data_IF_364253709555
#
_entry.id   IF_364253709555
#
_cell.length_a   1.000
_cell.length_b   1.000
_cell.length_c   1.000
_cell.angle_alpha   90.00
_cell.angle_beta   90.00
_cell.angle_gamma   90.00
#
_symmetry.space_group_name_H-M   'P 1'
#
loop_
_entity.id
_entity.type
_entity.pdbx_description
1 polymer ?
#
# COMPACT_ATOMS: atom_id res chain seq x y z
N UNK A 1 -20.56 -22.73 -4.31
CA UNK A 1 -21.01 -20.91 -5.21
C UNK A 1 -19.78 -20.01 -5.07
N UNK A 2 -18.74 -19.72 -5.43
CA UNK A 2 -17.84 -18.75 -5.53
C UNK A 2 -18.85 -17.32 -4.78
N UNK A 3 -18.42 -16.82 -3.32
CA UNK A 3 -18.84 -15.27 -3.29
C UNK A 3 -17.86 -14.24 -3.99
N UNK A 4 -18.94 -13.28 -4.84
CA UNK A 4 -18.03 -12.26 -5.22
C UNK A 4 -17.81 -11.00 -4.15
N UNK A 5 -16.67 -9.99 -3.99
CA UNK A 5 -16.29 -9.17 -3.41
C UNK A 5 -17.01 -8.03 -4.07
N UNK A 6 -17.81 -6.85 -3.20
CA UNK A 6 -18.19 -5.22 -3.98
C UNK A 6 -17.04 -4.62 -4.23
N UNK A 7 -15.67 -4.81 -3.69
CA UNK A 7 -14.58 -3.82 -3.83
C UNK A 7 -14.00 -4.57 -4.23
N UNK A 8 -13.95 -5.82 -5.17
CA UNK A 8 -13.03 -6.21 -6.53
C UNK A 8 -12.68 -5.40 -7.06
N UNK A 9 -11.83 -5.78 -7.84
CA UNK A 9 -10.87 -4.55 -9.00
C UNK A 9 -10.70 -5.58 -10.34
N UNK A 10 -11.74 -5.12 -10.98
CA UNK A 10 -11.58 -5.87 -12.61
C UNK A 10 -10.54 -5.57 -13.36
N UNK A 11 -8.93 -5.86 -13.37
CA UNK A 11 -7.84 -5.92 -14.17
C UNK A 11 -7.88 -5.51 -15.34
N UNK A 12 -9.13 -5.83 -16.49
CA UNK A 12 -9.39 -6.15 -17.78
C UNK A 12 -10.51 -4.67 -17.77
N UNK A 13 -11.08 -4.19 -16.70
CA UNK A 13 -11.89 -2.60 -17.27
C UNK A 13 -11.11 -2.02 -16.39
N UNK A 14 -11.71 -0.60 -16.95
CA UNK A 14 -11.20 1.26 -16.23
C UNK A 14 -11.84 1.23 -15.23
N UNK A 15 -12.73 0.76 -15.15
CA UNK A 15 -13.70 1.04 -14.01
C UNK A 15 -13.64 0.47 -12.36
N UNK A 16 -13.07 1.57 -11.74
CA UNK A 16 -12.86 1.71 -10.07
C UNK A 16 -13.78 0.60 -9.14
N UNK A 17 -14.87 0.41 -9.56
CA UNK A 17 -15.84 -0.26 -8.38
C UNK A 17 -16.98 -1.07 -9.62
N UNK A 18 -16.65 -2.33 -9.70
CA UNK A 18 -17.32 -3.02 -10.81
C UNK A 18 -18.66 -3.56 -10.57
N UNK A 19 -19.11 -3.50 -8.97
CA UNK A 19 -20.25 -3.32 -8.79
C UNK A 19 -21.35 -2.21 -8.80
N UNK A 20 -21.31 -1.47 -10.25
CA UNK A 20 -22.06 -0.29 -9.50
C UNK A 20 -23.65 -0.08 -9.01
N UNK A 21 -24.69 -1.73 -8.95
CA UNK A 21 -25.43 -1.19 -8.64
C UNK A 21 -25.74 -0.90 -6.63
N UNK A 22 -24.06 -0.72 -6.22
CA UNK A 22 -24.39 -0.88 -4.59
C UNK A 22 -24.12 0.59 -4.75
N UNK A 23 -23.58 1.15 -6.04
CA UNK A 23 -23.17 2.97 -5.55
C UNK A 23 -24.20 3.68 -5.38
N UNK A 24 -24.14 3.90 -3.95
CA UNK A 24 -25.07 5.05 -3.50
C UNK A 24 -25.21 6.80 -4.07
N UNK A 25 -24.23 6.76 -4.16
CA UNK A 25 -23.66 8.29 -4.11
C UNK A 25 -21.72 8.36 -4.65
N UNK A 26 -21.38 9.47 -5.55
CA UNK A 26 -20.21 9.55 -5.99
C UNK A 26 -19.90 10.95 -5.74
N UNK A 27 -18.83 11.35 -5.91
CA UNK A 27 -17.91 12.77 -5.66
C UNK A 27 -18.30 13.37 -7.15
N UNK A 28 -18.80 14.50 -6.94
CA UNK A 28 -18.60 15.49 -8.20
C UNK A 28 -18.34 15.62 -8.92
N UNK A 29 -17.77 15.84 -10.26
CA UNK A 29 -17.11 16.18 -11.26
C UNK A 29 -15.67 16.65 -10.75
N UNK A 30 -16.41 17.45 -10.09
CA UNK A 30 -15.07 18.71 -9.82
C UNK A 30 -14.07 18.23 -8.11
N UNK A 31 -14.41 17.32 -7.41
CA UNK A 31 -13.76 16.37 -6.77
C UNK A 31 -13.13 15.45 -7.53
N UNK A 32 -13.44 14.97 -8.29
CA UNK A 32 -12.81 14.04 -9.05
C UNK A 32 -11.93 13.97 -9.74
N UNK A 33 -11.76 15.60 -10.46
CA UNK A 33 -10.98 16.49 -11.24
C UNK A 33 -9.64 16.84 -10.16
N UNK A 34 -9.65 17.04 -9.01
CA UNK A 34 -9.79 17.58 -7.86
C UNK A 34 -8.63 16.53 -7.33
N UNK A 35 -9.16 15.42 -7.46
CA UNK A 35 -8.54 13.78 -7.06
C UNK A 35 -6.90 13.73 -7.64
N UNK A 36 -7.86 13.47 -9.14
CA UNK A 36 -6.88 13.08 -10.28
C UNK A 36 -5.57 14.10 -10.28
N UNK A 37 -6.24 15.25 -10.32
CA UNK A 37 -4.73 16.51 -9.91
C UNK A 37 -3.85 16.04 -8.74
N UNK A 38 -4.31 15.64 -7.66
CA UNK A 38 -3.29 15.44 -6.44
C UNK A 38 -2.75 14.36 -6.75
N UNK A 39 -3.88 13.15 -7.19
CA UNK A 39 -2.84 11.94 -7.80
C UNK A 39 -1.50 11.73 -8.49
N UNK A 40 -1.44 13.10 -9.24
CA UNK A 40 -0.80 13.42 -10.32
C UNK A 40 0.56 13.78 -9.41
N UNK A 41 0.19 15.16 -8.61
CA UNK A 41 1.00 16.17 -7.95
C UNK A 41 1.77 14.72 -6.70
N UNK A 42 1.08 13.84 -6.69
CA UNK A 42 2.00 13.35 -6.01
C UNK A 42 3.31 12.00 -6.63
N UNK A 43 2.68 11.76 -7.81
CA UNK A 43 3.13 10.43 -8.50
C UNK A 43 4.58 11.63 -9.04
N UNK A 44 4.12 12.79 -9.12
CA UNK A 44 5.45 13.82 -10.07
C UNK A 44 6.56 13.94 -8.54
N UNK A 45 5.93 14.33 -7.34
CA UNK A 45 6.56 14.24 -6.26
C UNK A 45 7.40 13.16 -5.90
N UNK A 46 6.62 11.78 -6.07
CA UNK A 46 7.70 10.63 -5.40
C UNK A 46 8.61 10.62 -6.55
N UNK A 47 8.15 10.28 -7.86
CA UNK A 47 9.28 10.48 -9.14
C UNK A 47 10.49 11.49 -9.05
N UNK A 48 10.37 12.67 -8.60
CA UNK A 48 11.35 13.56 -8.18
C UNK A 48 12.45 13.45 -6.74
N UNK A 49 11.75 12.37 -5.74
CA UNK A 49 12.54 12.13 -4.79
C UNK A 49 13.30 10.68 -5.26
N UNK A 50 12.65 9.69 -6.03
CA UNK A 50 13.03 8.73 -6.55
C UNK A 50 14.51 9.18 -7.71
N UNK A 51 14.16 10.24 -8.75
CA UNK A 51 15.48 10.83 -9.27
C UNK A 51 16.80 11.54 -9.01
N UNK A 52 16.14 12.26 -7.87
CA UNK A 52 16.83 12.93 -6.50
C UNK A 52 17.69 11.92 -5.91
N UNK A 53 17.31 10.63 -5.27
CA UNK A 53 17.83 9.46 -4.66
C UNK A 53 18.86 8.96 -5.85
N UNK A 54 18.23 8.43 -6.88
CA UNK A 54 19.81 7.88 -8.09
C UNK A 54 20.79 8.93 -8.38
N UNK A 55 20.10 10.30 -8.99
CA UNK A 55 21.86 11.21 -8.91
C UNK A 55 22.26 11.33 -8.00
N UNK A 56 22.16 11.17 -6.67
CA UNK A 56 22.97 10.63 -6.11
C UNK A 56 23.81 9.90 -6.07
N UNK A 57 23.25 8.37 -6.09
CA UNK A 57 24.18 7.51 -5.99
C UNK A 57 24.86 7.59 -7.16
N UNK A 58 24.41 8.12 -8.34
CA UNK A 58 25.99 7.55 -9.69
C UNK A 58 26.89 8.32 -9.17
N UNK A 59 27.69 9.61 -8.77
CA UNK A 59 29.24 9.52 -8.25
C UNK A 59 29.86 8.24 -7.55
N UNK A 60 28.94 7.88 -7.01
CA UNK A 60 29.22 6.63 -6.43
C UNK A 60 29.82 5.22 -6.97
N UNK A 61 28.47 5.39 -8.10
CA UNK A 61 29.12 3.80 -9.09
C UNK A 61 30.18 4.59 -9.77
N UNK A 62 30.06 5.87 -10.59
CA UNK A 62 31.32 6.29 -11.12
C UNK A 62 32.74 5.82 -10.34
N UNK A 63 32.82 6.38 -9.10
CA UNK A 63 33.72 6.75 -8.10
C UNK A 63 34.42 4.79 -7.99
N UNK A 64 33.62 4.10 -7.66
CA UNK A 64 33.47 2.67 -7.58
C UNK A 64 34.14 1.86 -8.84
N UNK A 65 33.51 2.04 -9.94
CA UNK A 65 33.63 1.62 -10.92
C UNK A 65 35.13 2.15 -11.78
N UNK A 66 35.52 3.21 -11.51
CA UNK A 66 37.03 3.82 -12.08
C UNK A 66 37.97 3.34 -11.00
N UNK A 67 37.83 2.87 -10.06
CA UNK A 67 38.58 2.37 -9.06
C UNK A 67 38.94 0.80 -9.29
N UNK A 68 37.66 0.01 -9.59
CA UNK A 68 38.13 -1.32 -10.53
C UNK A 68 38.69 -1.27 -11.38
N UNK A 69 38.41 -0.04 -12.58
CA UNK A 69 39.04 -0.26 -13.89
C UNK A 69 40.59 0.08 -14.29
N UNK A 70 40.94 1.24 -12.84
CA UNK A 70 42.35 1.25 -13.00
C UNK A 70 43.12 0.36 -12.09
N UNK A 71 42.26 -0.06 -10.85
CA UNK A 71 43.00 -1.05 -10.46
C UNK A 71 43.40 -2.74 -11.41
N UNK A 72 42.67 -2.89 -12.26
CA UNK A 72 42.97 -3.96 -13.11
C UNK A 72 43.79 -3.48 -14.49
N UNK A 73 44.24 -2.11 -14.85
CA UNK A 73 45.24 -1.67 -15.35
C UNK A 73 46.70 -2.19 -14.63
N UNK A 74 46.41 -1.32 -13.63
CA UNK A 74 47.64 -1.27 -12.42
C UNK A 74 47.92 -2.88 -12.23
N UNK A 75 47.02 -3.86 -12.53
CA UNK A 75 47.26 -5.81 -11.84
C UNK A 75 48.43 -6.11 -13.02
N UNK A 76 47.20 -5.62 -14.80
CA UNK A 76 47.71 -6.26 -15.88
C UNK A 76 49.47 -5.39 -16.20
N UNK A 77 49.84 -4.14 -15.73
CA UNK A 77 51.11 -3.43 -15.62
C UNK A 77 52.19 -3.85 -14.70
N UNK A 78 51.18 -4.62 -13.62
CA UNK A 78 52.44 -5.08 -12.36
C UNK A 78 53.01 -6.54 -12.84
N UNK A 79 52.39 -7.23 -13.46
CA UNK A 79 52.95 -8.36 -14.17
C UNK A 79 54.16 -8.02 -15.36
N UNK A 80 53.78 -7.24 -15.90
CA UNK A 80 55.33 -6.32 -16.50
C UNK A 80 56.29 -6.05 -16.25
N UNK A 81 56.48 -5.56 -14.56
CA UNK A 81 57.33 -5.19 -13.91
C UNK A 81 57.90 -3.73 -13.71
N UNK A 82 57.38 -3.01 -13.71
CA UNK A 82 57.74 -1.72 -13.94
C UNK A 82 57.07 -0.87 -12.75
N UNK A 83 57.65 0.09 -12.70
CA UNK A 83 57.35 0.77 -11.25
C UNK A 83 56.43 1.75 -11.43
N UNK A 84 55.53 2.04 -12.74
CA UNK A 84 54.58 2.67 -12.48
C UNK A 84 53.55 2.29 -12.28
N UNK A 85 53.46 1.22 -11.75
CA UNK A 85 51.96 0.25 -11.74
C UNK A 85 51.87 0.22 -10.27
N UNK A 86 52.57 0.83 -9.53
CA UNK A 86 52.72 0.74 -8.13
C UNK A 86 51.79 2.29 -7.99
N UNK A 87 51.79 3.29 -8.30
CA UNK A 87 51.31 4.42 -8.23
C UNK A 87 49.84 4.31 -8.70
N UNK A 88 49.54 3.55 -9.97
CA UNK A 88 48.18 3.06 -10.38
C UNK A 88 47.50 2.42 -9.03
N UNK A 89 48.17 1.36 -8.83
CA UNK A 89 47.17 0.15 -7.49
C UNK A 89 47.38 1.62 -6.71
N UNK A 90 47.99 2.38 -6.12
CA UNK A 90 47.65 3.39 -5.01
C UNK A 90 46.68 4.20 -5.39
N UNK A 91 46.89 4.77 -5.95
CA UNK A 91 45.16 5.62 -6.93
C UNK A 91 43.89 4.92 -7.01
N UNK A 92 43.82 3.77 -7.45
CA UNK A 92 42.68 2.77 -7.82
C UNK A 92 42.41 2.67 -6.54
N UNK A 93 43.51 2.52 -5.05
CA UNK A 93 42.95 1.90 -3.95
C UNK A 93 42.34 3.32 -3.46
N UNK A 94 43.11 4.42 -3.25
CA UNK A 94 42.44 5.52 -2.64
C UNK A 94 40.95 5.82 -3.48
N UNK A 95 40.81 5.69 -4.87
CA UNK A 95 39.63 5.94 -5.17
C UNK A 95 38.84 5.20 -4.91
N UNK A 96 38.79 3.97 -4.41
CA UNK A 96 38.17 2.76 -4.03
C UNK A 96 37.69 3.02 -2.76
N UNK A 97 38.48 3.79 -1.85
CA UNK A 97 38.37 4.41 -0.88
C UNK A 97 37.46 4.90 0.00
N UNK A 98 37.61 6.41 -0.89
CA UNK A 98 36.98 7.28 -1.23
C UNK A 98 35.48 7.02 -1.78
N UNK A 99 35.32 6.21 -2.66
CA UNK A 99 33.77 5.46 -2.90
C UNK A 99 33.20 5.62 -2.00
N UNK A 100 33.71 4.67 -1.01
CA UNK A 100 32.82 3.62 0.08
C UNK A 100 32.81 4.85 1.36
N UNK A 101 33.80 5.59 1.42
CA UNK A 101 33.72 6.30 2.37
C UNK A 101 32.63 7.87 1.94
N UNK A 102 32.54 7.85 0.84
CA UNK A 102 31.23 8.57 0.26
C UNK A 102 30.11 8.00 0.53
N UNK A 103 30.20 6.84 -0.13
CA UNK A 103 29.10 5.93 0.05
C UNK A 103 28.36 6.03 1.72
N UNK A 104 29.38 5.73 2.13
CA UNK A 104 29.08 5.49 4.07
C UNK A 104 28.53 7.00 4.50
N UNK A 105 29.19 8.06 4.17
CA UNK A 105 28.74 9.48 4.39
C UNK A 105 27.04 9.51 3.81
N UNK A 106 27.03 9.39 2.73
CA UNK A 106 25.34 10.22 1.55
C UNK A 106 24.41 8.64 2.09
N UNK A 107 25.01 7.43 2.70
CA UNK A 107 23.78 6.65 3.40
C UNK A 107 23.54 6.73 4.95
N UNK A 108 24.17 7.58 5.90
CA UNK A 108 23.84 8.46 6.86
C UNK A 108 23.32 9.88 6.63
N UNK A 109 23.66 10.34 5.91
CA UNK A 109 22.98 11.91 5.67
C UNK A 109 21.44 11.56 4.74
N UNK A 110 21.39 10.31 4.58
CA UNK A 110 19.75 9.96 3.74
C UNK A 110 19.55 9.17 4.86
N UNK A 111 19.66 8.81 5.88
CA UNK A 111 18.97 8.30 7.04
C UNK A 111 18.42 9.21 7.64
N UNK A 112 19.66 10.52 8.12
CA UNK A 112 19.29 11.26 8.91
C UNK A 112 18.62 12.69 8.04
N UNK A 113 18.19 12.82 6.96
CA UNK A 113 17.27 13.09 6.05
C UNK A 113 16.04 12.91 5.85
N UNK A 114 15.59 11.42 5.83
CA UNK A 114 14.64 10.66 6.30
C UNK A 114 13.56 10.76 7.42
N UNK A 115 14.83 11.28 8.12
CA UNK A 115 14.07 11.52 9.43
C UNK A 115 13.85 12.93 9.40
N UNK A 116 14.29 14.21 8.31
CA UNK A 116 13.61 15.25 8.23
C UNK A 116 12.16 15.29 7.03
N UNK A 117 10.98 15.66 7.81
CA UNK A 117 10.16 15.94 6.51
C UNK A 117 10.33 16.79 5.30
N UNK A 118 9.93 16.42 4.49
CA UNK A 118 10.01 17.26 3.06
C UNK A 118 8.66 18.38 3.26
N UNK A 119 9.19 19.17 3.27
CA UNK A 119 8.06 20.20 3.96
C UNK A 119 7.06 20.24 2.48
N UNK A 120 7.82 19.57 1.16
CA UNK A 120 6.72 19.86 -0.32
C UNK A 120 5.99 18.29 -0.19
N UNK A 121 5.87 17.35 0.50
CA UNK A 121 5.46 16.57 1.36
C UNK A 121 4.14 16.62 2.60
N UNK A 122 4.87 17.16 3.45
CA UNK A 122 4.34 17.66 4.33
C UNK A 122 2.99 18.85 3.87
N UNK A 123 2.83 19.58 2.68
CA UNK A 123 2.22 20.49 2.43
C UNK A 123 0.62 19.28 1.48
N UNK A 124 1.69 18.71 0.95
CA UNK A 124 0.48 17.41 0.25
C UNK A 124 -0.26 16.82 0.86
N UNK A 125 0.39 16.29 1.78
CA UNK A 125 -0.31 15.42 2.88
C UNK A 125 -1.50 16.10 3.44
N UNK A 126 -1.52 17.71 3.90
CA UNK A 126 -2.43 18.25 4.38
C UNK A 126 -3.02 18.86 3.50
N UNK A 127 -3.05 19.26 1.98
CA UNK A 127 -4.24 19.13 1.18
C UNK A 127 -4.80 17.61 0.65
N UNK A 128 -4.15 16.67 0.70
CA UNK A 128 -4.76 15.62 0.84
C UNK A 128 -5.90 15.32 2.21
N UNK A 129 -5.54 15.75 3.08
CA UNK A 129 -6.41 15.58 4.80
C UNK A 129 -7.84 16.63 4.50
N UNK A 130 -7.45 17.94 3.70
CA UNK A 130 -8.47 18.86 3.40
C UNK A 130 -9.56 18.42 2.56
N UNK A 131 -8.75 17.81 1.38
CA UNK A 131 -9.50 17.21 -0.20
C UNK A 131 -10.75 15.80 0.68
N UNK A 132 -9.98 15.14 1.56
CA UNK A 132 -10.62 13.82 2.30
C UNK A 132 -11.59 14.50 3.54
N UNK A 133 -11.51 15.71 3.95
CA UNK A 133 -12.93 16.12 4.78
C UNK A 133 -13.81 16.77 3.87
N UNK A 134 -13.24 17.14 2.92
CA UNK A 134 -14.18 18.14 1.69
C UNK A 134 -15.35 16.89 1.20
N UNK A 135 -14.86 15.68 0.63
CA UNK A 135 -15.63 14.75 0.33
C UNK A 135 -16.25 13.77 1.25
N UNK A 136 -15.88 13.83 2.17
CA UNK A 136 -16.51 13.29 3.46
C UNK A 136 -17.64 14.10 3.69
N UNK A 137 -17.88 15.68 3.81
CA UNK A 137 -18.75 16.22 3.99
C UNK A 137 -19.82 16.45 2.65
N UNK A 138 -19.36 16.48 1.25
CA UNK A 138 -20.37 16.38 0.04
C UNK A 138 -20.79 15.31 0.40
N UNK A 139 -20.23 13.33 0.72
CA UNK A 139 -20.66 12.46 1.02
C UNK A 139 -21.98 12.00 1.97
N UNK A 140 -21.96 13.32 2.63
CA UNK A 140 -22.48 12.96 4.01
C UNK A 140 -22.42 11.88 5.14
N UNK A 141 -20.59 11.51 4.84
CA UNK A 141 -20.27 10.56 5.39
C UNK A 141 -20.07 11.15 7.03
N UNK A 142 -20.63 10.49 8.36
CA UNK A 142 -21.01 10.55 9.56
C UNK A 142 -19.35 11.21 10.17
N UNK A 143 -19.05 12.25 10.59
CA UNK A 143 -17.79 12.52 11.45
C UNK A 143 -17.19 11.30 12.52
N UNK A 144 -17.87 11.29 13.03
CA UNK A 144 -17.97 9.94 14.31
C UNK A 144 -18.09 7.62 13.21
N UNK A 145 -17.85 8.06 11.68
CA UNK A 145 -18.10 7.07 11.22
C UNK A 145 -16.63 6.45 11.36
N UNK A 146 -16.82 5.01 12.21
CA UNK A 146 -15.78 4.33 12.39
C UNK A 146 -14.95 3.75 10.69
N UNK A 147 -13.46 3.94 11.01
CA UNK A 147 -12.69 3.32 9.95
C UNK A 147 -12.42 2.26 10.45
N UNK A 148 -12.35 1.20 9.26
CA UNK A 148 -12.42 -0.81 9.39
C UNK A 148 -11.69 -0.44 8.25
N UNK A 149 -10.15 -1.62 7.89
CA UNK A 149 -9.68 -2.35 6.89
C UNK A 149 -10.85 -3.37 6.10
N UNK A 150 -11.19 -3.17 4.85
CA UNK A 150 -11.08 -4.38 3.93
C UNK A 150 -10.16 -4.91 3.28
N UNK A 151 -10.29 -6.05 2.85
CA UNK A 151 -9.07 -6.71 2.04
C UNK A 151 -10.08 -7.20 0.80
N UNK A 152 -9.92 -6.44 -0.32
CA UNK A 152 -10.04 -6.38 -1.62
C UNK A 152 -9.10 -7.25 -2.23
N UNK A 153 -9.63 -7.78 -3.79
CA UNK A 153 -8.68 -9.02 -4.07
C UNK A 153 -9.33 -7.90 -5.70
N UNK A 154 -8.11 -8.07 -6.79
CA UNK A 154 -8.04 -8.15 -8.14
C UNK A 154 -8.17 -9.36 -8.61
N UNK A 155 -9.40 -9.57 -9.60
CA UNK A 155 -9.08 -10.51 -10.69
C UNK A 155 -9.38 -10.05 -12.05
N UNK A 156 -8.92 -11.06 -13.00
CA UNK A 156 -9.06 -10.44 -14.68
C UNK A 156 -10.13 -12.28 -15.25
N UNK A 157 -11.15 -11.16 -15.99
CA UNK A 157 -12.06 -12.00 -16.48
C UNK A 157 -11.65 -12.93 -17.20
N UNK A 158 -10.70 -13.32 -17.82
CA UNK A 158 -9.69 -14.24 -19.04
C UNK A 158 -9.22 -15.23 -18.07
N UNK A 159 -8.50 -15.04 -16.66
CA UNK A 159 -7.82 -15.72 -16.34
C UNK A 159 -8.74 -16.15 -14.66
N UNK A 160 -8.91 -17.36 -14.38
CA UNK A 160 -10.15 -18.13 -13.04
C UNK A 160 -9.16 -17.99 -12.28
N UNK A 161 -8.27 -17.07 -12.24
CA UNK A 161 -7.56 -16.72 -11.34
C UNK A 161 -7.79 -15.49 -10.48
N UNK A 162 -8.37 -15.83 -9.50
CA UNK A 162 -8.35 -14.40 -8.06
C UNK A 162 -6.87 -14.50 -7.97
N UNK A 163 -6.65 -12.97 -7.58
CA UNK A 163 -5.24 -12.97 -6.86
C UNK A 163 -5.12 -13.75 -5.76
N UNK A 164 -4.01 -14.65 -5.41
CA UNK A 164 -4.13 -14.47 -4.35
C UNK A 164 -3.96 -14.05 -2.74
N UNK A 165 -3.14 -13.13 -3.52
CA UNK A 165 -2.67 -11.49 -2.64
C UNK A 165 -3.53 -10.56 -2.67
N UNK A 166 -4.59 -10.17 -1.31
CA UNK A 166 -5.84 -9.45 -1.17
C UNK A 166 -4.87 -7.79 -0.96
N UNK A 167 -5.71 -6.94 -1.31
CA UNK A 167 -5.25 -5.26 -1.00
C UNK A 167 -5.73 -4.85 0.17
N UNK A 168 -5.14 -4.44 0.94
CA UNK A 168 -5.99 -4.15 2.22
C UNK A 168 -5.98 -2.69 2.19
N UNK A 169 -7.74 -2.06 2.40
CA UNK A 169 -8.21 -0.08 2.31
C UNK A 169 -8.47 -0.15 3.54
N UNK A 170 -8.16 0.80 4.24
CA UNK A 170 -8.93 1.64 4.70
C UNK A 170 -9.86 2.68 4.44
N UNK A 171 -11.47 2.01 5.04
CA UNK A 171 -12.43 2.94 4.72
C UNK A 171 -13.53 3.18 5.82
N UNK A 172 -14.43 3.88 5.84
CA UNK A 172 -15.17 4.27 6.67
C UNK A 172 -16.71 3.81 6.38
N UNK A 173 -17.22 2.88 7.64
CA UNK A 173 -18.68 2.27 7.48
C UNK A 173 -19.16 2.93 8.49
N UNK A 174 -20.38 3.01 7.79
CA UNK A 174 -21.70 3.90 8.77
C UNK A 174 -22.84 3.19 8.03
N UNK A 175 -24.09 3.81 9.01
CA UNK A 175 -25.34 3.09 8.48
C UNK A 175 -26.38 4.09 8.34
N UNK A 176 -27.22 4.12 7.30
CA UNK A 176 -27.56 5.28 6.87
C UNK A 176 -29.02 4.23 6.14
N UNK A 177 -30.24 5.30 6.46
CA UNK A 177 -31.36 4.61 6.20
C UNK A 177 -31.90 2.93 6.09
N UNK A 178 -31.30 2.19 7.01
CA UNK A 178 -31.27 0.82 7.31
C UNK A 178 -29.98 -0.02 5.82
N UNK A 179 -29.45 0.73 5.37
CA UNK A 179 -28.33 0.05 4.94
C UNK A 179 -26.82 0.16 5.32
N UNK A 180 -25.58 -0.59 5.28
CA UNK A 180 -24.86 -0.57 5.34
C UNK A 180 -23.91 0.15 4.50
N UNK A 181 -23.29 1.07 5.13
CA UNK A 181 -22.45 1.89 3.65
C UNK A 181 -21.29 2.17 4.12
N UNK A 182 -20.38 2.44 3.38
CA UNK A 182 -18.72 2.36 3.02
C UNK A 182 -18.54 3.44 2.36
N UNK A 183 -17.78 4.17 2.45
CA UNK A 183 -16.90 5.14 1.65
C UNK A 183 -15.50 4.60 1.10
N UNK A 184 -15.57 4.28 0.18
CA UNK A 184 -14.67 3.51 -0.48
C UNK A 184 -14.30 4.34 -2.19
N UNK A 185 -12.89 4.43 -2.49
CA UNK A 185 -12.79 4.79 -3.38
C UNK A 185 -13.17 6.30 -3.46
N UNK A 186 -13.94 6.70 -4.40
CA UNK A 186 -15.01 8.16 -5.11
C UNK A 186 -16.25 8.11 -4.84
N UNK A 187 -16.52 7.05 -4.06
CA UNK A 187 -18.05 6.67 -3.75
C UNK A 187 -18.36 6.52 -2.36
N UNK A 188 -19.89 6.55 -1.81
CA UNK A 188 -20.68 5.18 -1.05
C UNK A 188 -20.98 4.62 -1.82
N UNK A 189 -20.43 3.24 -1.18
CA UNK A 189 -21.34 2.07 -1.49
C UNK A 189 -22.16 1.23 -0.31
N UNK A 190 -23.24 0.72 -0.55
CA UNK A 190 -23.77 -0.05 0.76
C UNK A 190 -25.23 -1.01 -0.18
N UNK A 191 -25.50 -1.40 0.74
CA UNK A 191 -26.17 -2.56 0.71
C UNK A 191 -27.78 -3.05 1.97
N UNK A 192 -28.75 -3.60 1.89
CA UNK A 192 -29.57 -3.37 3.06
C UNK A 192 -28.82 -4.01 3.99
N UNK A 193 -29.67 -3.62 5.66
CA UNK A 193 -29.15 -4.52 6.19
C UNK A 193 -29.90 -6.11 6.70
N UNK A 194 -31.00 -5.93 5.91
CA UNK A 194 -31.17 -7.25 5.74
C UNK A 194 -31.35 -8.37 4.63
N UNK A 195 -30.59 -7.83 3.42
CA UNK A 195 -29.71 -8.75 3.27
C UNK A 195 -28.33 -9.35 3.47
N UNK A 196 -27.80 -9.04 4.47
CA UNK A 196 -27.00 -9.96 5.30
C UNK A 196 -27.16 -10.97 6.01
N UNK A 197 -26.80 -11.83 5.53
CA UNK A 197 -26.62 -13.76 5.80
C UNK A 197 -26.26 -13.91 7.15
N UNK A 198 -24.86 -13.54 7.59
CA UNK A 198 -23.84 -14.04 8.55
C UNK A 198 -22.83 -13.23 8.27
N UNK A 199 -22.24 -12.84 9.62
CA UNK A 199 -20.94 -12.55 9.81
C UNK A 199 -19.91 -13.89 10.20
N UNK A 200 -19.09 -14.61 9.53
CA UNK A 200 -18.48 -15.68 9.68
C UNK A 200 -16.56 -15.37 10.28
N UNK A 201 -16.18 -15.99 10.93
CA UNK A 201 -14.62 -15.95 10.91
C UNK A 201 -14.76 -17.32 10.36
N UNK A 202 -13.54 -17.18 9.09
CA UNK A 202 -13.08 -18.41 8.68
C UNK A 202 -11.93 -18.14 9.39
N UNK A 203 -11.41 -19.59 9.23
CA UNK A 203 -9.66 -19.86 10.22
C UNK A 203 -9.05 -20.05 8.75
N UNK A 204 -9.02 -20.03 8.12
CA UNK A 204 -8.18 -19.81 6.72
C UNK A 204 -7.27 -19.32 6.32
N UNK A 205 -5.83 -19.04 6.34
CA UNK A 205 -4.74 -18.31 6.39
C UNK A 205 -4.96 -17.01 4.97
N UNK A 206 -4.77 -15.84 5.71
CA UNK A 206 -5.07 -14.79 4.19
C UNK A 206 -3.82 -13.71 4.41
N UNK A 207 -3.57 -13.83 3.07
CA UNK A 207 -2.15 -13.10 2.39
C UNK A 207 -2.66 -11.61 1.78
N UNK A 208 -2.12 -10.72 2.45
CA UNK A 208 -2.64 -8.95 1.94
C UNK A 208 -1.24 -8.43 1.58
N UNK A 209 -1.03 -7.59 0.12
CA UNK A 209 -0.50 -6.52 0.72
C UNK A 209 -0.62 -5.48 1.30
N UNK A 210 0.80 -4.89 1.42
CA UNK A 210 0.68 -3.11 2.53
C UNK A 210 0.36 -3.17 3.90
N UNK A 211 0.87 -2.74 4.93
CA UNK A 211 0.18 -2.43 6.36
C UNK A 211 -0.25 -0.77 6.31
N UNK A 212 -1.77 -0.89 6.83
CA UNK A 212 -2.30 0.53 6.58
C UNK A 212 -2.40 1.14 7.61
N UNK A 213 -2.80 0.15 8.82
CA UNK A 213 -2.22 0.43 10.50
C UNK A 213 -1.31 1.80 10.73
N UNK A 214 -2.31 2.47 11.76
CA UNK A 214 -1.33 3.24 12.47
C UNK A 214 0.14 2.72 12.71
N UNK A 215 -0.13 1.72 13.64
CA UNK A 215 0.72 0.89 14.38
C UNK A 215 1.26 -0.03 13.68
N UNK A 216 2.92 -0.51 14.05
CA UNK A 216 3.17 -1.75 13.27
C UNK A 216 2.23 -3.30 13.93
N UNK A 217 2.98 -3.54 12.42
CA UNK A 217 1.92 -5.20 12.65
C UNK A 217 2.48 -5.93 14.24
N UNK A 218 3.25 -5.57 14.51
CA UNK A 218 4.23 -6.29 15.24
C UNK A 218 3.96 -5.28 16.18
N UNK A 219 3.28 -4.58 16.84
CA UNK A 219 2.49 -3.80 18.06
C UNK A 219 2.35 -4.79 18.97
N UNK A 220 1.74 -4.56 20.07
CA UNK A 220 1.28 -4.88 21.30
C UNK A 220 -0.24 -5.18 21.23
N UNK A 221 -0.76 -4.50 19.97
CA UNK A 221 -1.79 -3.63 19.71
C UNK A 221 -2.63 -5.36 18.45
N UNK A 222 -1.56 -5.48 17.68
CA UNK A 222 -1.38 -6.58 16.98
C UNK A 222 -1.04 -7.65 17.10
N UNK A 223 -0.37 -8.04 17.88
CA UNK A 223 0.67 -9.27 18.21
C UNK A 223 0.19 -10.44 18.61
N UNK A 224 -1.59 -10.16 18.98
CA UNK A 224 -2.26 -11.33 19.33
C UNK A 224 -2.82 -12.11 18.04
N UNK A 225 -2.48 -11.50 17.08
CA UNK A 225 -3.09 -12.09 15.98
C UNK A 225 -2.03 -12.84 14.84
N UNK A 226 -1.05 -12.52 15.44
CA UNK A 226 0.12 -13.52 14.70
C UNK A 226 0.39 -13.35 13.55
N UNK A 227 0.77 -11.91 13.25
CA UNK A 227 0.83 -11.34 11.65
C UNK A 227 2.07 -11.62 10.90
N UNK A 228 2.60 -12.36 10.09
CA UNK A 228 3.66 -13.00 9.59
C UNK A 228 3.88 -11.58 8.39
N UNK A 229 5.47 -10.58 8.54
CA UNK A 229 5.56 -10.27 7.42
C UNK A 229 6.59 -10.83 6.67
N UNK A 230 6.09 -10.96 5.52
CA UNK A 230 7.70 -11.35 4.45
C UNK A 230 7.81 -10.73 3.32
N UNK A 231 9.23 -10.11 2.85
CA UNK A 231 9.37 -9.55 1.96
C UNK A 231 9.87 -10.48 0.35
N UNK A 232 9.06 -10.29 -0.58
CA UNK A 232 8.59 -11.05 -1.70
C UNK A 232 9.09 -9.78 -3.23
N UNK A 233 10.53 -10.24 -3.85
CA UNK A 233 10.68 -9.31 -4.84
C UNK A 233 10.06 -8.14 -4.50
N UNK A 234 10.96 -7.64 -3.47
CA UNK A 234 10.94 -6.36 -3.21
C UNK A 234 9.28 -5.73 -1.99
N UNK A 235 8.67 -5.91 -2.34
CA UNK A 235 7.15 -6.27 -1.66
C UNK A 235 6.99 -6.54 -0.47
N UNK A 236 6.31 -6.02 -0.06
CA UNK A 236 5.72 -6.48 1.92
C UNK A 236 4.76 -7.27 1.97
N UNK A 237 4.55 -8.31 2.11
CA UNK A 237 3.14 -9.64 2.28
C UNK A 237 3.59 -9.43 3.80
N UNK A 238 1.83 -9.44 4.05
CA UNK A 238 1.30 -9.68 5.36
C UNK A 238 0.20 -11.03 5.21
N UNK A 239 0.79 -12.33 6.34
CA UNK A 239 0.24 -12.97 6.32
C UNK A 239 -0.37 -13.66 7.60
N UNK A 240 -1.62 -13.16 7.88
CA UNK A 240 -2.58 -13.87 9.40
C UNK A 240 -3.51 -15.01 8.88
N UNK A 241 -3.46 -15.70 10.39
CA UNK A 241 -4.27 -16.89 10.33
C UNK A 241 -5.88 -16.73 10.68
N UNK A 242 -6.99 -16.63 9.54
CA UNK A 242 -8.02 -16.36 9.40
C UNK A 242 -8.40 -14.90 9.42
N UNK A 243 -9.66 -14.61 9.68
CA UNK A 243 -10.47 -13.41 8.72
C UNK A 243 -12.26 -13.76 8.88
N UNK A 244 -12.41 -11.88 9.08
CA UNK A 244 -14.18 -12.41 9.02
C UNK A 244 -14.81 -12.08 7.45
N UNK A 245 -15.73 -12.69 6.93
CA UNK A 245 -16.63 -12.57 6.05
C UNK A 245 -17.83 -12.35 6.44
N UNK A 246 -18.21 -10.93 5.86
CA UNK A 246 -19.54 -10.84 6.27
C UNK A 246 -20.80 -10.96 4.53
N UNK A 247 -21.56 -12.17 4.56
CA UNK A 247 -22.14 -12.99 3.78
C UNK A 247 -23.23 -11.78 3.65
N UNK A 248 -23.48 -11.97 2.34
CA UNK A 248 -24.99 -11.20 1.98
C UNK A 248 -25.09 -11.89 0.95
N UNK A 249 -26.55 -11.20 0.24
CA UNK A 249 -27.62 -11.82 -0.96
C UNK A 249 -28.05 -10.51 -1.29
N UNK A 250 -27.80 -10.10 -2.64
CA UNK A 250 -28.14 -9.44 -3.50
C UNK A 250 -28.76 -9.47 -4.72
N UNK A 251 -30.00 -9.40 -4.96
CA UNK A 251 -31.14 -9.93 -6.02
C UNK A 251 -30.82 -11.84 -6.20
N UNK A 252 -30.40 -12.19 -5.56
CA UNK A 252 -30.43 -13.74 -5.02
C UNK A 252 -28.84 -14.21 -5.49
N UNK A 253 -27.55 -13.19 -5.81
CA UNK A 253 -26.35 -13.61 -6.24
C UNK A 253 -25.96 -12.88 -4.98
N UNK A 254 -25.02 -14.25 -4.42
CA UNK A 254 -24.03 -14.37 -2.94
C UNK A 254 -22.85 -13.48 -3.40
N UNK A 255 -22.53 -12.52 -2.61
CA UNK A 255 -21.49 -11.25 -1.80
C UNK A 255 -21.00 -11.71 -0.46
N UNK A 256 -19.45 -11.46 -0.74
CA UNK A 256 -18.51 -11.28 0.63
C UNK A 256 -17.88 -9.42 0.79
N UNK A 257 -17.94 -9.12 1.88
CA UNK A 257 -16.55 -8.74 2.24
C UNK A 257 -16.06 -9.24 3.00
N UNK A 258 -14.71 -9.11 3.04
CA UNK A 258 -13.39 -9.74 3.62
C UNK A 258 -13.09 -8.64 4.65
N UNK A 259 -12.75 -8.50 6.20
CA UNK A 259 -11.97 -8.10 7.19
C UNK A 259 -11.24 -8.84 7.93
N UNK A 260 -10.19 -8.11 8.16
CA UNK A 260 -8.74 -8.90 9.25
C UNK A 260 -9.65 -8.81 10.31
N UNK A 261 -9.07 -9.81 11.02
CA UNK A 261 -9.31 -10.02 12.28
C UNK A 261 -9.52 -9.05 13.47
N UNK A 262 -8.57 -8.00 13.49
CA UNK A 262 -8.54 -6.85 14.26
C UNK A 262 -9.54 -5.68 14.13
N UNK A 263 -9.86 -6.06 13.22
CA UNK A 263 -11.37 -4.59 13.12
C UNK A 263 -12.55 -5.30 13.07
N UNK A 264 -12.79 -6.61 13.52
CA UNK A 264 -14.42 -7.18 13.93
C UNK A 264 -14.61 -6.69 15.07
N UNK A 265 -14.13 -5.69 16.21
CA UNK A 265 -14.88 -5.14 16.97
C UNK A 265 -15.84 -4.05 16.64
N UNK A 266 -15.15 -3.37 15.61
CA UNK A 266 -15.61 -2.31 15.21
C UNK A 266 -16.91 -2.77 14.38
N UNK A 267 -16.70 -3.67 13.59
CA UNK A 267 -17.97 -4.24 12.86
C UNK A 267 -19.04 -4.85 14.03
N UNK A 268 -18.84 -5.07 14.96
CA UNK A 268 -19.77 -5.73 15.60
C UNK A 268 -20.66 -5.08 16.44
N UNK A 269 -19.95 -3.67 16.43
CA UNK A 269 -20.57 -2.32 17.11
C UNK A 269 -22.20 -1.97 16.02
N UNK A 270 -21.55 -2.33 14.66
CA UNK A 270 -22.42 -1.62 14.20
C UNK A 270 -23.56 -2.99 13.51
N UNK A 271 -23.41 -3.82 13.48
CA UNK A 271 -23.95 -5.12 13.22
C UNK A 271 -24.75 -5.79 14.74
N UNK A 272 -25.96 -5.48 14.26
CA UNK A 272 -26.50 -6.34 15.34
C UNK A 272 -26.66 -8.01 14.95
N UNK A 273 -25.48 -8.66 15.06
CA UNK A 273 -25.50 -9.90 14.30
C UNK A 273 -24.30 -10.78 14.98
N UNK A 274 -24.52 -11.80 15.56
CA UNK A 274 -23.71 -12.81 16.25
C UNK A 274 -22.41 -13.55 14.83
N UNK A 275 -21.79 -13.59 15.86
CA UNK A 275 -20.63 -14.50 14.96
C UNK A 275 -20.83 -15.62 14.93
N UNK A 276 -20.15 -16.36 13.24
CA UNK A 276 -20.63 -17.46 13.27
C UNK A 276 -19.29 -18.38 13.02
N UNK A 277 -18.93 -19.43 13.94
CA UNK A 277 -17.66 -19.95 13.51
C UNK A 277 -17.42 -21.10 12.45
N UNK A 278 -16.55 -21.17 11.16
CA UNK A 278 -16.25 -21.89 10.39
C UNK A 278 -15.19 -23.28 9.84
#
# INVERSE_FOLDING_TARGET
MTRKNIFSVNLDDESVIDNEEFVLRRENAALSAKREQLSEELTKALHKTVKKSLLRMLPTFIGCGLGVLLGSIAFEIFESKEVFPAFLGIAAGMLFVAGIVYAVINHKKEKAREDEPDEGMEELDKAYEAFNAQVKRELDIPEDAPQVDILTYMYSADEKTKKTVYSSDTTNVFIEDGKLCFWYGEAVVGFAMDEIEALVKVNDPITFDSWMADDPHDSLKYAQYGIEKKEIDYEEQYTMTGYYSLRFSHEGEPFELIFPLFDAEKLLTLLDREIVEE
#
